data_IF_828486846710
#
_entry.id   IF_828486846710
#
_cell.length_a   1.000
_cell.length_b   1.000
_cell.length_c   1.000
_cell.angle_alpha   90.00
_cell.angle_beta   90.00
_cell.angle_gamma   90.00
#
_symmetry.space_group_name_H-M   'P 1'
#
loop_
_entity.id
_entity.type
_entity.pdbx_description
1 polymer ?
#
# COMPACT_ATOMS: atom_id res chain seq x y z
N UNK A 1 -31.74 -9.43 -26.13
CA UNK A 1 -33.04 -9.20 -24.53
C UNK A 1 -31.94 -9.70 -23.59
N UNK A 2 -30.68 -9.23 -23.55
CA UNK A 2 -30.14 -9.29 -22.03
C UNK A 2 -30.03 -8.28 -20.39
N UNK A 3 -31.39 -7.78 -20.90
CA UNK A 3 -31.65 -6.60 -19.75
C UNK A 3 -32.14 -7.48 -18.15
N UNK A 4 -32.52 -8.39 -18.08
CA UNK A 4 -32.94 -8.95 -17.02
C UNK A 4 -31.51 -9.30 -15.70
N UNK A 5 -30.44 -10.01 -16.33
CA UNK A 5 -29.47 -10.78 -15.39
C UNK A 5 -28.85 -9.28 -14.68
N UNK A 6 -28.38 -8.43 -14.95
CA UNK A 6 -27.99 -7.61 -14.21
C UNK A 6 -28.31 -6.34 -13.26
N UNK A 7 -29.80 -6.51 -13.44
CA UNK A 7 -30.60 -6.15 -12.25
C UNK A 7 -30.94 -6.91 -10.61
N UNK A 8 -31.00 -8.19 -11.29
CA UNK A 8 -30.24 -9.22 -10.05
C UNK A 8 -29.09 -9.10 -9.32
N UNK A 9 -28.29 -8.96 -10.04
CA UNK A 9 -26.44 -8.78 -9.00
C UNK A 9 -26.63 -7.26 -8.42
N UNK A 10 -27.10 -6.49 -9.31
CA UNK A 10 -27.12 -5.07 -8.68
C UNK A 10 -28.49 -5.26 -7.27
N UNK A 11 -29.21 -5.61 -7.28
CA UNK A 11 -30.16 -5.48 -6.12
C UNK A 11 -29.64 -6.76 -5.14
N UNK A 12 -28.85 -7.70 -5.38
CA UNK A 12 -28.08 -8.50 -4.35
C UNK A 12 -27.06 -7.31 -4.04
N UNK A 13 -26.40 -6.55 -4.74
CA UNK A 13 -24.88 -5.88 -4.11
C UNK A 13 -25.61 -4.93 -3.50
N UNK A 14 -26.57 -3.85 -3.77
CA UNK A 14 -27.36 -3.00 -2.99
C UNK A 14 -28.02 -3.26 -2.07
N UNK A 15 -28.69 -4.37 -2.10
CA UNK A 15 -29.40 -5.36 -0.81
C UNK A 15 -28.25 -5.54 0.70
N UNK A 16 -26.81 -6.41 0.09
CA UNK A 16 -25.85 -6.16 0.96
C UNK A 16 -25.14 -5.55 1.58
N UNK A 17 -24.97 -4.04 0.63
CA UNK A 17 -24.77 -2.98 1.40
C UNK A 17 -25.23 -2.37 2.37
N UNK A 18 -26.63 -1.69 1.93
CA UNK A 18 -27.41 -1.53 2.51
C UNK A 18 -27.64 -2.65 4.43
N UNK A 19 -27.48 -3.76 4.46
CA UNK A 19 -28.06 -4.45 5.06
C UNK A 19 -26.60 -4.63 6.17
N UNK A 20 -24.94 -4.43 5.35
CA UNK A 20 -24.23 -4.32 6.31
C UNK A 20 -24.25 -2.76 6.65
N UNK A 21 -24.26 -2.05 6.29
CA UNK A 21 -24.62 -0.30 6.71
C UNK A 21 -25.83 -0.01 8.00
N UNK A 22 -26.75 -1.17 7.88
CA UNK A 22 -27.87 -1.09 9.35
C UNK A 22 -27.32 -1.49 9.87
N UNK A 23 -26.39 -2.46 10.00
CA UNK A 23 -25.67 -3.36 11.33
C UNK A 23 -24.83 -2.91 11.90
N UNK A 24 -24.52 -1.52 11.73
CA UNK A 24 -23.69 -0.50 12.19
C UNK A 24 -24.72 0.24 12.98
N UNK A 25 -25.82 0.75 12.92
CA UNK A 25 -26.64 1.64 13.23
C UNK A 25 -28.12 0.69 13.94
N UNK A 26 -28.50 0.12 14.03
CA UNK A 26 -29.17 -0.75 14.31
C UNK A 26 -29.14 -2.00 14.96
N UNK A 27 -29.16 -1.95 15.73
CA UNK A 27 -28.84 -3.32 17.51
C UNK A 27 -30.16 -4.26 17.38
N UNK A 28 -30.47 -4.75 15.95
CA UNK A 28 -31.65 -6.41 16.03
C UNK A 28 -30.61 -7.21 15.73
N UNK A 29 -30.62 -8.33 16.40
CA UNK A 29 -30.19 -9.62 16.01
C UNK A 29 -29.92 -10.23 14.70
N UNK A 30 -30.74 -10.07 14.31
CA UNK A 30 -30.73 -10.67 12.38
C UNK A 30 -30.03 -9.72 11.53
N UNK A 31 -29.95 -8.47 11.89
CA UNK A 31 -29.49 -7.30 11.19
C UNK A 31 -27.98 -8.04 11.44
N UNK A 32 -27.19 -8.41 12.95
CA UNK A 32 -26.14 -8.46 13.43
C UNK A 32 -25.49 -9.81 12.52
N UNK A 33 -26.25 -10.59 12.93
CA UNK A 33 -25.46 -11.86 12.35
C UNK A 33 -25.84 -11.75 10.72
N UNK A 34 -26.57 -11.31 10.15
CA UNK A 34 -26.44 -11.28 8.40
C UNK A 34 -25.48 -10.33 7.84
N UNK A 35 -24.83 -9.47 8.85
CA UNK A 35 -23.57 -8.72 8.89
C UNK A 35 -22.40 -9.34 8.98
N UNK A 36 -22.63 -9.83 10.23
CA UNK A 36 -21.68 -10.84 10.16
C UNK A 36 -21.03 -11.79 9.52
N UNK A 37 -21.85 -11.89 8.93
CA UNK A 37 -22.16 -12.94 7.21
C UNK A 37 -21.70 -12.78 6.63
N UNK A 38 -21.93 -11.77 5.72
CA UNK A 38 -21.46 -10.80 4.81
C UNK A 38 -19.97 -10.51 5.03
N UNK A 39 -19.77 -9.69 5.79
CA UNK A 39 -18.40 -9.43 6.56
C UNK A 39 -17.72 -10.68 6.23
N UNK A 40 -17.70 -12.00 7.00
CA UNK A 40 -16.71 -12.89 6.69
C UNK A 40 -16.79 -13.35 5.15
N UNK A 41 -17.47 -12.76 4.34
CA UNK A 41 -18.06 -13.32 2.47
C UNK A 41 -16.88 -12.45 2.24
N UNK A 42 -16.88 -10.88 2.79
CA UNK A 42 -16.06 -10.19 1.97
C UNK A 42 -14.37 -10.73 2.45
N UNK A 43 -14.35 -10.83 3.82
CA UNK A 43 -12.70 -11.33 4.10
C UNK A 43 -12.38 -12.28 3.30
N UNK A 44 -12.95 -13.35 3.15
CA UNK A 44 -12.79 -14.53 2.22
C UNK A 44 -12.38 -13.76 0.90
N UNK A 45 -13.07 -13.05 0.20
CA UNK A 45 -13.15 -12.24 -1.05
C UNK A 45 -11.90 -11.50 -1.33
N UNK A 46 -11.59 -10.51 -0.23
CA UNK A 46 -10.48 -9.91 0.07
C UNK A 46 -9.06 -10.82 -0.06
N UNK A 47 -8.91 -12.00 1.01
CA UNK A 47 -8.37 -13.00 0.99
C UNK A 47 -7.99 -13.48 -0.27
N UNK A 48 -8.92 -14.14 -0.99
CA UNK A 48 -8.79 -14.81 -2.38
C UNK A 48 -8.18 -13.53 -3.43
N UNK A 49 -8.45 -11.91 -3.56
CA UNK A 49 -7.89 -11.11 -4.37
C UNK A 49 -6.28 -10.75 -4.03
N UNK A 50 -6.02 -11.05 -3.02
CA UNK A 50 -4.64 -10.34 -2.40
C UNK A 50 -4.22 -12.03 -3.20
N UNK A 51 -4.83 -13.13 -2.88
CA UNK A 51 -4.02 -14.61 -3.62
C UNK A 51 -4.25 -14.36 -5.72
N UNK A 52 -4.97 -13.81 -5.94
CA UNK A 52 -5.10 -13.71 -7.06
C UNK A 52 -3.72 -12.68 -7.72
N UNK A 53 -3.75 -11.58 -6.74
CA UNK A 53 -2.41 -10.08 -7.17
C UNK A 53 -1.31 -11.07 -6.80
N UNK A 54 -0.95 -11.99 -6.00
CA UNK A 54 0.46 -13.20 -5.98
C UNK A 54 0.55 -13.21 -7.37
N UNK A 55 -0.89 -14.29 -7.94
CA UNK A 55 -0.49 -15.43 -9.12
C UNK A 55 -0.31 -14.43 -10.52
N UNK A 56 -1.13 -13.10 -10.69
CA UNK A 56 -0.61 -12.24 -11.99
C UNK A 56 1.08 -11.89 -11.42
N UNK A 57 1.00 -11.65 -10.23
CA UNK A 57 3.15 -11.18 -10.06
C UNK A 57 3.92 -12.80 -11.01
N UNK A 58 3.38 -13.53 -9.90
CA UNK A 58 4.01 -15.03 -10.36
C UNK A 58 4.21 -15.03 -12.23
N UNK A 59 2.70 -14.72 -12.63
CA UNK A 59 2.68 -15.03 -13.83
C UNK A 59 3.34 -14.25 -15.15
N UNK A 60 3.52 -12.73 -14.59
CA UNK A 60 4.02 -11.44 -14.92
C UNK A 60 5.25 -12.24 -15.36
N UNK A 61 6.16 -12.54 -14.45
CA UNK A 61 7.28 -12.89 -14.19
C UNK A 61 8.52 -14.64 -14.61
N UNK A 62 7.15 -15.11 -14.34
CA UNK A 62 6.93 -16.56 -15.25
C UNK A 62 6.90 -16.25 -16.86
N UNK A 63 6.37 -15.70 -17.44
CA UNK A 63 6.19 -15.54 -18.87
C UNK A 63 7.54 -14.54 -18.91
N UNK A 64 8.10 -13.81 -18.56
CA UNK A 64 9.36 -13.14 -18.60
C UNK A 64 10.84 -13.99 -18.58
N UNK A 65 10.67 -14.80 -17.66
CA UNK A 65 11.41 -16.15 -17.82
C UNK A 65 11.71 -16.73 -18.57
N UNK A 66 10.63 -17.33 -19.18
CA UNK A 66 10.20 -18.49 -20.38
C UNK A 66 10.44 -18.19 -21.49
N UNK A 67 10.10 -16.67 -21.96
CA UNK A 67 10.74 -15.82 -23.08
C UNK A 67 11.79 -15.12 -23.00
N UNK A 68 12.96 -15.42 -21.66
CA UNK A 68 14.05 -14.69 -21.58
C UNK A 68 14.19 -13.03 -21.92
N UNK A 69 13.20 -12.55 -21.80
CA UNK A 69 13.40 -11.07 -22.15
C UNK A 69 14.36 -10.60 -21.22
N UNK A 70 14.54 -9.20 -21.70
CA UNK A 70 15.87 -8.14 -20.39
C UNK A 70 15.34 -8.59 -19.16
N UNK A 71 16.37 -8.84 -18.62
CA UNK A 71 16.32 -8.45 -17.28
C UNK A 71 15.60 -9.73 -16.37
N UNK A 72 15.72 -10.74 -17.13
CA UNK A 72 14.55 -12.35 -16.97
C UNK A 72 15.14 -12.92 -15.75
N UNK A 73 16.75 -12.38 -15.37
CA UNK A 73 17.84 -13.13 -14.21
C UNK A 73 17.16 -12.53 -13.28
N UNK A 74 16.52 -11.68 -12.97
CA UNK A 74 16.19 -10.61 -11.73
C UNK A 74 14.67 -11.05 -11.62
N UNK A 75 13.65 -11.41 -12.60
CA UNK A 75 12.26 -12.17 -12.54
C UNK A 75 12.31 -13.17 -12.27
N UNK A 76 13.34 -14.43 -12.33
CA UNK A 76 13.56 -15.82 -11.91
C UNK A 76 14.24 -15.51 -10.37
N UNK A 77 14.88 -14.38 -10.03
CA UNK A 77 15.70 -14.30 -8.43
C UNK A 77 13.93 -14.00 -7.55
N UNK A 78 13.34 -13.04 -8.04
CA UNK A 78 11.85 -12.50 -7.42
C UNK A 78 11.25 -13.86 -7.16
N UNK A 79 11.06 -14.70 -8.07
CA UNK A 79 9.84 -15.57 -7.96
C UNK A 79 10.56 -16.92 -7.58
N UNK A 80 11.93 -17.20 -7.14
CA UNK A 80 12.07 -18.12 -6.07
C UNK A 80 12.31 -17.52 -4.93
N UNK A 81 12.32 -16.35 -4.51
CA UNK A 81 12.55 -15.85 -3.13
C UNK A 81 11.09 -15.57 -2.71
N UNK A 82 10.07 -15.38 -3.77
CA UNK A 82 8.70 -15.03 -3.38
C UNK A 82 8.45 -16.53 -3.13
N UNK A 83 8.49 -17.98 -3.49
CA UNK A 83 7.97 -18.55 -3.53
C UNK A 83 8.53 -19.45 -2.14
N UNK A 84 9.96 -19.32 -1.64
CA UNK A 84 10.35 -19.77 -0.71
C UNK A 84 9.84 -19.10 0.62
N UNK A 85 9.71 -17.92 0.55
CA UNK A 85 8.89 -17.07 1.55
C UNK A 85 7.76 -17.79 1.99
N UNK A 86 7.18 -17.75 0.50
CA UNK A 86 5.39 -18.24 0.75
C UNK A 86 5.15 -19.76 1.53
N UNK A 87 6.26 -21.07 1.03
CA UNK A 87 6.45 -21.96 1.31
C UNK A 87 6.93 -22.02 2.84
N UNK A 88 8.19 -20.90 3.49
CA UNK A 88 8.38 -21.35 4.47
C UNK A 88 7.22 -20.99 6.02
N UNK A 89 6.39 -19.33 5.04
CA UNK A 89 5.49 -18.96 6.00
C UNK A 89 4.36 -19.64 6.45
N UNK A 90 4.48 -20.82 5.05
CA UNK A 90 3.10 -21.27 5.57
C UNK A 90 3.42 -22.48 6.31
N UNK A 91 4.37 -23.20 5.87
CA UNK A 91 4.68 -24.54 6.64
C UNK A 91 5.37 -24.16 8.30
N UNK A 92 5.80 -22.94 8.70
CA UNK A 92 6.69 -22.99 9.90
C UNK A 92 5.96 -21.40 10.69
N UNK A 93 5.46 -20.82 9.88
CA UNK A 93 4.42 -19.53 10.84
C UNK A 93 5.20 -18.73 10.34
N UNK A 94 4.71 -16.99 10.26
CA UNK A 94 5.96 -15.92 10.17
C UNK A 94 6.89 -15.62 11.08
N UNK A 95 6.57 -16.40 12.49
CA UNK A 95 7.20 -15.89 13.85
C UNK A 95 8.79 -16.73 13.93
N UNK A 96 8.67 -18.06 12.67
CA UNK A 96 9.45 -18.86 12.92
C UNK A 96 11.19 -18.22 12.76
N UNK A 97 12.07 -18.83 13.52
CA UNK A 97 13.57 -18.37 12.87
C UNK A 97 13.90 -18.05 11.51
N UNK A 98 13.65 -19.54 10.92
CA UNK A 98 14.05 -19.10 9.38
C UNK A 98 13.35 -18.16 8.27
N UNK A 99 12.13 -18.09 8.96
CA UNK A 99 10.90 -16.81 8.10
C UNK A 99 11.76 -15.59 8.70
N UNK A 100 11.99 -15.05 9.68
CA UNK A 100 12.80 -13.77 9.95
C UNK A 100 13.80 -13.78 9.45
N UNK A 101 14.76 -14.86 9.54
CA UNK A 101 15.78 -14.66 8.88
C UNK A 101 16.15 -14.01 7.02
N UNK A 102 15.45 -14.66 6.60
CA UNK A 102 14.75 -14.50 5.24
C UNK A 102 14.57 -12.80 4.88
N UNK A 103 13.55 -12.72 5.92
CA UNK A 103 12.60 -11.19 6.05
C UNK A 103 13.67 -10.39 6.42
N UNK A 104 14.80 -10.69 7.18
CA UNK A 104 15.69 -9.54 7.87
C UNK A 104 16.77 -9.20 6.96
N UNK A 105 17.41 -10.46 6.44
CA UNK A 105 18.28 -10.86 5.91
C UNK A 105 18.20 -10.55 4.28
N UNK A 106 16.89 -10.63 3.80
CA UNK A 106 16.62 -10.78 2.16
C UNK A 106 15.83 -9.75 2.33
N UNK A 107 14.50 -9.47 2.63
CA UNK A 107 13.41 -8.50 1.92
C UNK A 107 13.94 -7.11 3.24
N UNK A 108 14.52 -7.19 4.32
CA UNK A 108 14.49 -6.03 4.48
C UNK A 108 15.28 -5.05 3.75
N UNK A 109 16.75 -5.49 3.69
CA UNK A 109 17.62 -4.93 2.81
C UNK A 109 17.53 -4.20 1.48
N UNK A 110 16.63 -5.48 0.84
CA UNK A 110 15.85 -4.75 -0.59
C UNK A 110 15.04 -3.74 -0.35
N UNK A 111 14.06 -3.63 0.73
CA UNK A 111 13.17 -2.74 0.85
C UNK A 111 13.63 -0.87 1.58
N UNK A 112 15.28 -0.94 2.09
CA UNK A 112 16.05 -0.35 2.50
C UNK A 112 16.39 0.40 1.19
N UNK A 113 17.00 -0.67 0.06
CA UNK A 113 17.52 -0.28 -0.93
C UNK A 113 16.61 0.26 -2.10
N UNK A 114 15.48 0.12 -1.61
CA UNK A 114 13.97 0.62 -3.07
C UNK A 114 13.82 2.25 -2.23
N UNK A 115 13.88 1.85 -0.85
CA UNK A 115 14.12 3.52 -0.26
C UNK A 115 14.97 4.50 -0.45
N UNK A 116 16.04 3.89 -0.56
CA UNK A 116 17.75 4.70 -0.87
C UNK A 116 17.53 5.05 -2.05
N UNK A 117 17.36 4.45 -3.25
CA UNK A 117 17.14 4.71 -4.52
C UNK A 117 16.12 5.82 -4.72
N UNK A 118 14.85 5.44 -4.05
CA UNK A 118 14.01 6.96 -3.99
C UNK A 118 14.48 7.83 -3.22
N UNK A 119 14.97 7.75 -2.39
CA UNK A 119 15.77 9.14 -1.73
C UNK A 119 16.99 9.83 -2.58
N UNK A 120 17.21 9.19 -3.45
CA UNK A 120 18.40 9.96 -4.60
C UNK A 120 17.52 10.33 -5.33
N UNK A 121 16.27 9.80 -6.04
CA UNK A 121 15.70 10.29 -6.94
C UNK A 121 15.37 11.44 -6.61
N UNK A 122 14.00 11.72 -5.50
CA UNK A 122 13.67 12.80 -4.51
C UNK A 122 14.77 14.06 -4.98
N UNK A 123 15.80 13.61 -4.72
CA UNK A 123 16.59 14.93 -4.00
C UNK A 123 17.28 15.28 -5.57
N UNK A 124 17.67 14.35 -6.63
CA UNK A 124 18.02 15.02 -8.09
C UNK A 124 17.05 15.57 -8.64
N UNK A 125 15.61 14.96 -8.57
CA UNK A 125 14.07 15.50 -9.03
C UNK A 125 14.01 16.97 -8.54
N UNK A 126 14.17 17.18 -6.95
CA UNK A 126 14.46 18.22 -6.76
C UNK A 126 14.97 19.69 -6.89
N UNK A 127 16.29 18.93 -7.62
CA UNK A 127 17.60 19.97 -7.77
C UNK A 127 17.09 20.37 -9.05
N UNK A 128 16.92 19.26 -10.15
CA UNK A 128 16.04 19.39 -11.24
C UNK A 128 14.95 20.71 -10.86
N UNK A 129 13.70 20.34 -10.65
CA UNK A 129 12.63 21.51 -10.48
C UNK A 129 13.03 22.72 -10.03
N UNK A 130 13.69 22.56 -9.27
CA UNK A 130 14.45 24.63 -8.74
C UNK A 130 14.79 24.97 -9.93
N UNK A 131 15.72 23.72 -10.80
CA UNK A 131 16.50 24.88 -11.80
C UNK A 131 15.51 24.86 -13.05
N UNK A 132 14.70 23.91 -13.30
CA UNK A 132 13.90 24.24 -14.39
C UNK A 132 12.50 25.44 -13.47
N UNK A 133 12.15 25.60 -12.39
CA UNK A 133 11.09 26.67 -12.06
C UNK A 133 11.59 26.79 -10.67
N UNK A 134 11.48 28.37 -10.17
CA UNK A 134 11.85 29.06 -9.17
C UNK A 134 10.90 29.14 -8.47
N UNK A 135 9.95 28.15 -8.20
CA UNK A 135 8.27 28.36 -7.61
C UNK A 135 9.19 28.08 -6.32
N UNK A 136 7.83 28.61 -5.14
CA UNK A 136 7.80 28.82 -3.60
C UNK A 136 7.93 27.72 -3.05
N UNK A 137 6.57 26.78 -4.36
CA UNK A 137 6.34 25.00 -3.31
C UNK A 137 7.86 24.33 -4.07
N UNK A 138 8.47 24.53 -4.90
CA UNK A 138 9.64 24.02 -5.53
C UNK A 138 10.91 23.99 -4.43
N UNK A 139 11.31 25.18 -3.63
CA UNK A 139 11.90 25.60 -2.67
C UNK A 139 11.70 25.16 -1.49
N UNK A 140 10.11 24.95 -1.25
CA UNK A 140 9.76 24.59 0.31
C UNK A 140 10.11 22.82 0.39
N UNK A 141 9.87 22.38 -1.02
CA UNK A 141 10.11 20.38 -1.20
C UNK A 141 11.56 20.69 -1.28
N UNK A 142 12.66 20.97 -1.65
CA UNK A 142 13.99 20.86 -1.54
C UNK A 142 14.38 20.86 -0.21
N UNK A 143 14.07 22.40 0.28
CA UNK A 143 14.35 22.53 1.54
C UNK A 143 13.97 21.67 2.95
N UNK A 144 13.15 21.06 3.07
CA UNK A 144 12.35 20.14 3.86
C UNK A 144 13.12 18.49 3.45
N UNK A 145 12.95 18.68 1.82
CA UNK A 145 14.11 16.76 1.35
C UNK A 145 15.47 17.27 2.36
N UNK A 146 16.22 18.65 2.50
CA UNK A 146 17.43 18.54 2.42
C UNK A 146 17.44 18.07 3.99
N UNK A 147 16.23 18.87 4.61
CA UNK A 147 16.65 18.91 6.29
C UNK A 147 16.61 17.48 6.55
N UNK A 148 15.20 17.06 6.21
CA UNK A 148 15.32 15.32 6.80
C UNK A 148 16.10 14.77 6.18
N UNK A 149 17.15 14.79 5.26
CA UNK A 149 18.07 14.32 4.80
C UNK A 149 19.24 14.32 5.89
N UNK A 150 19.77 15.56 5.87
CA UNK A 150 21.08 15.60 6.65
C UNK A 150 20.01 15.16 8.60
N UNK A 151 19.23 15.63 8.70
CA UNK A 151 18.59 14.76 9.81
C UNK A 151 18.83 13.41 10.37
N UNK A 152 18.98 12.73 8.84
CA UNK A 152 18.92 11.41 9.40
C UNK A 152 20.42 10.77 9.04
N UNK A 153 21.41 11.58 8.74
CA UNK A 153 22.79 11.05 8.82
C UNK A 153 22.93 10.47 10.57
N UNK A 154 23.39 9.74 10.77
CA UNK A 154 24.14 9.10 11.46
C UNK A 154 25.34 9.95 12.33
N UNK A 155 25.07 11.03 12.71
CA UNK A 155 26.10 12.15 13.52
C UNK A 155 27.16 11.65 14.33
N UNK A 156 28.12 10.65 13.62
CA UNK A 156 29.13 9.51 14.79
C UNK A 156 29.92 10.69 15.26
N UNK A 157 30.72 12.05 14.76
CA UNK A 157 31.83 12.65 15.40
C UNK A 157 30.98 14.01 16.34
N UNK A 158 29.88 14.10 16.73
CA UNK A 158 29.39 15.08 17.58
C UNK A 158 28.06 15.27 18.15
N UNK A 159 27.56 13.83 18.63
CA UNK A 159 26.59 13.72 18.87
C UNK A 159 25.61 14.60 20.33
N UNK A 160 26.85 15.16 21.31
CA UNK A 160 26.60 16.20 22.09
C UNK A 160 26.23 17.55 21.78
N UNK A 161 26.50 17.77 20.25
CA UNK A 161 26.29 19.11 19.84
C UNK A 161 24.33 19.67 20.19
N UNK A 162 24.66 20.92 20.21
CA UNK A 162 23.17 21.44 20.65
C UNK A 162 23.05 21.10 19.09
N UNK A 163 23.42 21.79 18.24
CA UNK A 163 23.00 21.77 16.69
C UNK A 163 22.46 20.58 15.89
N UNK A 164 23.09 19.15 16.57
CA UNK A 164 22.52 17.69 16.36
C UNK A 164 21.18 17.44 16.63
N UNK A 165 20.68 18.25 18.16
CA UNK A 165 20.06 18.20 18.92
C UNK A 165 18.61 18.44 17.91
N UNK A 166 18.88 19.60 17.84
CA UNK A 166 17.60 20.91 17.51
C UNK A 166 17.73 20.06 15.36
N UNK A 167 18.52 19.95 14.70
CA UNK A 167 18.22 19.20 13.82
C UNK A 167 17.98 18.05 13.78
N UNK A 168 17.55 17.18 14.58
CA UNK A 168 16.66 15.83 14.76
C UNK A 168 15.69 16.36 15.23
N UNK A 169 15.15 17.32 16.31
CA UNK A 169 13.77 17.87 16.71
C UNK A 169 13.41 18.35 15.14
N UNK A 170 13.94 19.04 14.14
CA UNK A 170 13.17 19.15 13.14
C UNK A 170 12.67 18.69 12.39
N UNK A 171 13.60 17.43 12.12
CA UNK A 171 13.64 16.43 11.59
C UNK A 171 12.09 15.47 12.00
N UNK A 172 12.22 15.28 13.26
CA UNK A 172 11.39 14.18 13.82
C UNK A 172 9.95 15.24 13.56
N UNK A 173 9.60 16.63 13.74
CA UNK A 173 8.92 17.29 13.58
C UNK A 173 8.29 17.25 12.08
N UNK A 174 8.81 17.31 11.18
CA UNK A 174 8.71 17.42 10.12
C UNK A 174 8.43 15.65 9.17
N UNK A 175 8.38 14.95 9.79
CA UNK A 175 8.34 13.52 9.21
C UNK A 175 7.00 12.87 10.52
N UNK A 176 6.97 13.66 11.78
CA UNK A 176 5.99 12.78 12.54
C UNK A 176 4.47 14.04 13.10
N UNK A 177 5.01 15.12 12.03
CA UNK A 177 3.66 16.08 12.18
C UNK A 177 3.54 15.89 10.45
N UNK A 178 4.15 16.96 9.33
CA UNK A 178 3.80 16.53 7.82
C UNK A 178 3.75 15.81 7.31
N UNK A 179 4.35 14.88 7.38
CA UNK A 179 4.86 14.17 6.59
C UNK A 179 3.75 12.66 6.92
N UNK A 180 3.83 12.64 7.83
CA UNK A 180 2.49 11.89 8.88
C UNK A 180 0.94 12.04 8.62
N UNK A 181 0.70 13.23 8.47
CA UNK A 181 -0.67 13.93 8.03
C UNK A 181 -0.87 13.68 6.35
N UNK A 182 0.20 14.32 6.01
CA UNK A 182 0.00 13.80 4.23
C UNK A 182 -0.16 12.43 3.87
N UNK A 183 0.89 11.70 4.24
CA UNK A 183 0.21 9.98 4.91
C UNK A 183 -0.80 9.59 5.31
N UNK A 184 -1.60 10.05 6.13
CA UNK A 184 -2.79 9.46 6.82
C UNK A 184 -3.56 10.49 5.86
N UNK A 185 -3.26 11.76 5.41
CA UNK A 185 -4.91 12.37 4.18
C UNK A 185 -4.66 11.55 2.74
N UNK A 186 -3.67 10.58 2.40
CA UNK A 186 -3.62 10.13 1.13
C UNK A 186 -4.38 8.47 1.37
N UNK A 187 -4.31 8.12 2.84
CA UNK A 187 -5.27 7.19 3.48
C UNK A 187 -6.37 7.04 3.45
N UNK A 188 -6.69 8.58 4.21
CA UNK A 188 -7.94 8.99 4.20
C UNK A 188 -8.75 8.78 2.63
N UNK A 189 -8.30 9.73 1.61
CA UNK A 189 -7.95 10.15 0.38
C UNK A 189 -9.10 8.56 -0.62
N UNK A 190 -8.19 7.72 -0.14
CA UNK A 190 -8.25 6.30 -0.73
C UNK A 190 -9.24 5.40 0.04
N UNK A 191 -9.28 5.37 1.29
CA UNK A 191 -10.50 5.18 2.05
C UNK A 191 -11.89 5.98 1.58
N UNK A 192 -11.97 6.94 1.31
CA UNK A 192 -13.18 7.83 0.87
C UNK A 192 -13.28 7.59 -0.61
N UNK A 193 -12.27 7.28 -1.37
CA UNK A 193 -12.69 7.16 -2.54
C UNK A 193 -13.26 5.61 -2.61
N UNK A 194 -12.66 4.76 -2.00
CA UNK A 194 -12.90 3.30 -1.73
C UNK A 194 -14.85 3.26 -1.22
N UNK A 195 -14.94 4.47 0.06
CA UNK A 195 -16.52 4.60 0.37
C UNK A 195 -17.18 4.96 -0.72
N UNK A 196 -16.84 6.42 -1.81
CA UNK A 196 -17.61 6.46 -2.62
C UNK A 196 -17.78 5.50 -3.86
N UNK A 197 -16.37 4.59 -3.91
CA UNK A 197 -17.37 3.19 -5.37
C UNK A 197 -18.24 2.91 -4.81
N UNK A 198 -18.31 2.21 -3.54
CA UNK A 198 -19.26 1.73 -3.27
C UNK A 198 -20.49 2.16 -2.84
N UNK A 199 -20.65 3.42 -2.57
CA UNK A 199 -21.71 4.17 -2.53
C UNK A 199 -22.80 4.26 -4.00
N UNK A 200 -21.63 4.66 -5.03
CA UNK A 200 -22.27 4.65 -6.15
C UNK A 200 -22.92 3.15 -6.80
N UNK A 201 -22.26 2.40 -5.97
CA UNK A 201 -22.90 0.72 -6.62
C UNK A 201 -24.08 0.85 -5.74
N UNK A 202 -24.59 0.72 -4.34
CA UNK A 202 -25.68 1.45 -3.54
C UNK A 202 -26.67 1.93 -3.84
N UNK A 203 -26.66 3.23 -4.51
CA UNK A 203 -26.89 3.99 -5.00
C UNK A 203 -27.43 3.69 -6.75
N UNK A 204 -26.86 2.51 -7.45
CA UNK A 204 -27.23 1.48 -9.10
C UNK A 204 -26.91 2.69 -9.65
N UNK A 205 -26.00 3.88 -9.44
CA UNK A 205 -25.22 4.57 -10.27
C UNK A 205 -24.02 3.83 -11.11
N UNK A 206 -23.26 2.90 -10.64
CA UNK A 206 -22.31 1.82 -11.19
C UNK A 206 -23.31 0.73 -10.79
N UNK A 207 -23.61 0.10 -12.38
CA UNK A 207 -24.12 -1.66 -12.27
C UNK A 207 -22.81 -1.97 -12.74
N UNK A 208 -23.26 -3.90 -11.66
CA UNK A 208 -21.88 -4.93 -11.53
C UNK A 208 -22.18 -5.72 -12.88
N UNK A 209 -21.47 -5.58 -13.61
CA UNK A 209 -21.72 -6.73 -15.15
C UNK A 209 -22.66 -5.83 -16.30
N UNK A 210 -22.90 -4.28 -16.15
CA UNK A 210 -23.80 -3.55 -17.02
C UNK A 210 -23.16 -3.69 -18.76
N UNK A 211 -21.62 -4.10 -18.81
CA UNK A 211 -21.31 -4.73 -20.24
C UNK A 211 -21.75 -5.59 -20.58
#
# INVERSE_FOLDING_TARGET
MKFGSYLIWLTVAVGAGIIVLLGYFVDVQMILEARESLMHWAVILAATAVFMGLVNLMMVHWNRISTQSKDWIFSAILVVFMLEMLVLGLIFGPDHKLVLFFFTYVQLPVEISLMAILAVVLVVAGFQLIRRRRDLLSMAFMGSALVVLVGTLPWVIGSESEIVRMLGELRAWLTQVWAVAGARGILLGVALGAAATGLRVIMGVDRPYGD
#
